data_IF_238745782477
#
_entry.id   IF_238745782477
#
_cell.length_a   1.000
_cell.length_b   1.000
_cell.length_c   1.000
_cell.angle_alpha   90.00
_cell.angle_beta   90.00
_cell.angle_gamma   90.00
#
_symmetry.space_group_name_H-M   'P 1'
#
loop_
_entity.id
_entity.type
_entity.pdbx_description
1 polymer ?
#
# COMPACT_ATOMS: atom_id res chain seq x y z
N UNK A 1 27.14 4.59 -4.36
CA UNK A 1 27.50 2.86 -3.58
C UNK A 1 27.21 2.13 -5.14
N UNK A 2 28.03 1.41 -5.50
CA UNK A 2 28.16 0.23 -6.49
C UNK A 2 27.42 -0.80 -6.10
N UNK A 3 25.81 -1.15 -6.17
CA UNK A 3 25.43 -2.78 -5.86
C UNK A 3 25.87 -3.31 -6.56
N UNK A 4 26.33 -4.54 -6.06
CA UNK A 4 26.59 -5.64 -6.53
C UNK A 4 25.44 -5.84 -7.03
N UNK A 5 25.95 -6.97 -8.20
CA UNK A 5 24.78 -7.68 -9.33
C UNK A 5 25.42 -8.79 -10.36
N UNK A 6 24.32 -9.95 -10.04
CA UNK A 6 24.78 -10.95 -11.28
C UNK A 6 23.82 -11.06 -12.12
N UNK A 7 24.17 -11.77 -13.24
CA UNK A 7 23.25 -11.32 -14.56
C UNK A 7 22.87 -12.79 -14.91
N UNK A 8 21.82 -12.97 -14.76
CA UNK A 8 20.95 -14.42 -14.82
C UNK A 8 19.72 -14.69 -15.66
N UNK A 9 19.29 -15.79 -16.10
CA UNK A 9 17.89 -16.17 -16.78
C UNK A 9 17.15 -15.95 -15.74
N UNK A 10 15.94 -15.25 -15.31
CA UNK A 10 15.05 -15.12 -14.59
C UNK A 10 13.64 -15.78 -15.20
N UNK A 11 12.63 -16.72 -14.31
CA UNK A 11 11.71 -17.23 -14.78
C UNK A 11 10.87 -15.99 -14.36
N UNK A 12 9.87 -15.50 -15.52
CA UNK A 12 8.83 -14.94 -15.33
C UNK A 12 8.07 -14.78 -14.45
N UNK A 13 7.76 -16.32 -14.31
CA UNK A 13 6.92 -16.50 -13.46
C UNK A 13 7.33 -16.54 -11.41
N UNK A 14 8.45 -16.10 -11.56
CA UNK A 14 9.29 -15.96 -10.35
C UNK A 14 9.20 -14.56 -9.71
N UNK A 15 8.86 -13.47 -10.64
CA UNK A 15 8.83 -11.86 -10.68
C UNK A 15 7.55 -11.46 -10.23
N UNK A 16 7.18 -10.91 -8.83
CA UNK A 16 5.89 -11.76 -7.97
C UNK A 16 4.91 -10.75 -8.98
N UNK A 17 4.96 -9.47 -9.32
CA UNK A 17 3.59 -8.77 -9.53
C UNK A 17 4.30 -8.01 -10.97
N UNK A 18 3.12 -7.50 -11.40
CA UNK A 18 3.32 -6.39 -12.64
C UNK A 18 3.36 -5.21 -12.20
N UNK A 19 4.86 -4.64 -12.87
CA UNK A 19 5.40 -3.36 -12.45
C UNK A 19 4.35 -2.18 -12.77
N UNK A 20 3.68 -1.43 -11.72
CA UNK A 20 2.82 -0.66 -11.73
C UNK A 20 3.26 1.02 -12.70
N UNK A 21 4.56 1.06 -12.02
CA UNK A 21 4.87 2.32 -12.47
C UNK A 21 5.77 2.25 -14.00
N UNK A 22 4.83 2.32 -14.39
CA UNK A 22 4.61 2.57 -16.36
C UNK A 22 4.61 3.99 -16.92
N UNK A 23 4.42 4.77 -16.14
CA UNK A 23 4.52 6.63 -16.73
C UNK A 23 3.35 6.61 -17.67
N UNK A 24 3.73 7.66 -18.44
CA UNK A 24 2.28 7.94 -18.83
C UNK A 24 2.67 7.47 -20.61
N UNK A 25 3.24 7.13 -20.85
CA UNK A 25 3.36 6.83 -22.20
C UNK A 25 2.97 5.16 -22.72
N UNK A 26 2.20 4.31 -21.56
CA UNK A 26 1.53 3.67 -21.68
C UNK A 26 0.06 3.43 -22.51
N UNK A 27 0.61 3.09 -23.64
CA UNK A 27 -1.06 2.70 -24.34
C UNK A 27 -2.00 2.13 -23.69
N UNK A 28 -1.83 0.84 -23.20
CA UNK A 28 -2.62 0.53 -22.57
C UNK A 28 -3.38 0.77 -20.94
N UNK A 29 -2.80 1.56 -20.64
CA UNK A 29 -3.26 2.20 -19.23
C UNK A 29 -4.20 3.32 -20.02
N UNK A 30 -3.45 4.33 -20.88
CA UNK A 30 -4.37 5.38 -21.75
C UNK A 30 -5.74 4.69 -22.50
N UNK A 31 -5.49 3.85 -22.84
CA UNK A 31 -6.77 2.94 -23.26
C UNK A 31 -7.78 2.98 -22.42
N UNK A 32 -7.49 2.33 -21.14
CA UNK A 32 -8.21 2.38 -20.31
C UNK A 32 -8.88 3.02 -19.16
N UNK A 33 -8.22 4.36 -19.76
CA UNK A 33 -8.14 5.74 -18.75
C UNK A 33 -7.74 5.70 -17.72
N UNK A 34 -6.95 5.19 -17.53
CA UNK A 34 -5.70 4.98 -16.48
C UNK A 34 -4.39 5.99 -16.51
N UNK A 35 -3.92 6.75 -15.54
CA UNK A 35 -2.68 7.36 -15.43
C UNK A 35 -2.18 7.06 -14.45
N UNK A 36 -0.71 6.56 -14.56
CA UNK A 36 0.20 6.08 -13.50
C UNK A 36 0.50 7.41 -12.59
N UNK A 37 0.29 9.04 -13.17
CA UNK A 37 -0.09 9.76 -12.19
C UNK A 37 -0.67 9.99 -11.11
N UNK A 38 -2.49 9.42 -11.98
CA UNK A 38 -3.49 10.18 -11.64
C UNK A 38 -4.53 8.71 -10.60
N UNK A 39 -3.92 7.80 -11.09
CA UNK A 39 -4.85 6.26 -10.79
C UNK A 39 -3.87 6.07 -9.54
N UNK A 40 -4.42 4.99 -8.73
CA UNK A 40 -3.73 4.12 -7.56
C UNK A 40 -2.65 3.32 -7.72
N UNK A 41 -2.11 2.60 -7.77
CA UNK A 41 -0.90 1.50 -7.90
C UNK A 41 -2.34 -0.07 -8.08
N UNK A 42 -3.29 -0.21 -7.23
CA UNK A 42 -4.36 -0.81 -6.92
C UNK A 42 -5.49 -1.02 -8.33
N UNK A 43 -5.27 0.25 -8.15
CA UNK A 43 -6.34 0.27 -10.09
C UNK A 43 -5.43 -0.24 -10.80
N UNK A 44 -4.47 0.33 -11.37
CA UNK A 44 -3.06 -0.37 -12.30
C UNK A 44 -2.73 -1.72 -12.47
N UNK A 45 -2.38 -2.53 -11.11
CA UNK A 45 -2.02 -3.88 -11.31
C UNK A 45 -3.52 -4.87 -11.16
N UNK A 46 -4.25 -4.03 -10.41
CA UNK A 46 -6.00 -4.94 -11.34
C UNK A 46 -6.22 -5.17 -12.63
N UNK A 47 -5.73 -4.05 -13.49
CA UNK A 47 -6.24 -3.54 -14.83
C UNK A 47 -4.87 -4.47 -15.74
N UNK A 48 -3.89 -4.44 -14.86
CA UNK A 48 -2.70 -5.70 -15.80
C UNK A 48 -2.50 -6.57 -15.88
N UNK A 49 -3.37 -7.12 -14.53
CA UNK A 49 -3.48 -8.43 -14.23
C UNK A 49 -4.51 -8.88 -15.03
N UNK A 50 -5.74 -8.49 -15.18
CA UNK A 50 -7.10 -8.36 -15.85
C UNK A 50 -6.87 -8.82 -17.37
N UNK A 51 -6.12 -7.50 -17.86
CA UNK A 51 -6.12 -7.39 -18.93
C UNK A 51 -4.78 -8.72 -19.84
N UNK A 52 -3.70 -9.12 -19.05
CA UNK A 52 -2.61 -10.15 -19.35
C UNK A 52 -3.69 -11.70 -19.50
N UNK A 53 -5.19 -11.80 -19.01
CA UNK A 53 -5.57 -12.80 -19.04
C UNK A 53 -6.77 -13.02 -20.46
N UNK A 54 -6.75 -11.55 -21.24
CA UNK A 54 -7.31 -11.60 -22.56
C UNK A 54 -6.13 -11.10 -24.00
N UNK A 55 -5.92 -12.03 -24.68
CA UNK A 55 -5.28 -11.71 -25.70
C UNK A 55 -5.94 -10.64 -26.50
N UNK A 56 -6.85 -10.21 -26.57
CA UNK A 56 -7.15 -9.16 -27.24
C UNK A 56 -6.50 -7.71 -26.99
N UNK A 57 -6.39 -7.46 -25.59
CA UNK A 57 -6.03 -6.39 -25.00
C UNK A 57 -4.26 -6.08 -25.13
N UNK A 58 -3.94 -7.53 -26.05
CA UNK A 58 -2.40 -7.19 -26.42
C UNK A 58 -2.62 -6.39 -27.50
N UNK A 59 -3.58 -5.98 -28.65
CA UNK A 59 -3.50 -5.54 -29.58
C UNK A 59 -2.68 -4.19 -29.22
N UNK A 60 -3.11 -3.67 -28.40
CA UNK A 60 -3.15 -2.25 -28.05
C UNK A 60 -1.67 -2.32 -27.49
N UNK A 61 -0.89 -2.85 -27.30
CA UNK A 61 0.65 -3.02 -26.51
C UNK A 61 1.22 -3.30 -28.08
N UNK A 62 1.19 -3.89 -28.87
CA UNK A 62 1.62 -4.74 -30.32
C UNK A 62 1.10 -3.12 -30.92
N UNK A 63 0.14 -2.02 -31.23
CA UNK A 63 0.48 -0.94 -31.94
C UNK A 63 1.40 -0.16 -30.92
N UNK A 64 1.91 0.08 -29.92
CA UNK A 64 2.75 1.04 -29.29
C UNK A 64 4.23 0.98 -30.16
N UNK A 65 4.73 1.71 -30.37
CA UNK A 65 6.24 1.66 -31.28
C UNK A 65 7.41 0.97 -30.16
N UNK A 66 7.15 0.82 -29.12
CA UNK A 66 8.28 0.61 -28.16
C UNK A 66 7.96 -1.14 -27.52
N UNK A 67 6.48 -1.08 -27.35
CA UNK A 67 6.02 -1.90 -26.72
C UNK A 67 6.12 -3.20 -27.97
N UNK A 68 5.08 -3.09 -28.68
CA UNK A 68 5.79 -3.71 -30.51
C UNK A 68 6.93 -4.06 -30.77
N UNK A 69 7.99 -3.45 -30.00
CA UNK A 69 9.25 -4.14 -30.28
C UNK A 69 9.98 -4.91 -29.58
N UNK A 70 9.25 -4.77 -28.29
CA UNK A 70 9.84 -5.59 -26.95
C UNK A 70 8.73 -6.86 -27.67
N UNK A 71 8.35 -7.31 -28.07
CA UNK A 71 7.02 -8.38 -28.45
C UNK A 71 7.77 -8.96 -29.50
N UNK A 72 8.64 -8.22 -30.47
CA UNK A 72 9.23 -8.56 -31.78
C UNK A 72 10.63 -9.83 -31.37
N UNK A 73 11.30 -9.16 -30.54
CA UNK A 73 12.18 -9.64 -30.10
C UNK A 73 12.35 -10.58 -28.91
N UNK A 74 11.14 -10.75 -28.40
CA UNK A 74 11.04 -11.94 -27.13
C UNK A 74 10.33 -12.99 -28.20
N UNK A 75 9.73 -12.96 -29.55
CA UNK A 75 8.95 -13.97 -30.23
C UNK A 75 10.47 -14.39 -31.09
N UNK A 76 11.92 -14.26 -30.98
CA UNK A 76 12.76 -14.13 -31.78
C UNK A 76 13.93 -14.88 -30.69
N UNK A 77 12.98 -14.90 -29.04
CA UNK A 77 13.91 -15.97 -28.08
C UNK A 77 14.84 -14.54 -27.85
N UNK A 78 15.09 -13.38 -27.75
CA UNK A 78 15.65 -12.23 -27.45
C UNK A 78 14.84 -11.81 -26.36
N UNK A 79 15.60 -11.19 -25.33
CA UNK A 79 15.53 -10.39 -24.44
C UNK A 79 15.83 -8.76 -24.86
N UNK A 80 14.89 -7.92 -25.26
CA UNK A 80 15.18 -6.25 -25.92
C UNK A 80 15.82 -5.51 -25.14
N UNK A 81 17.14 -5.14 -25.54
CA UNK A 81 17.86 -3.70 -25.96
C UNK A 81 18.98 -4.14 -24.57
N UNK A 82 18.53 -5.68 -23.75
CA UNK A 82 19.35 -5.82 -22.74
C UNK A 82 20.81 -5.39 -22.53
N UNK A 83 21.94 -5.47 -24.16
CA UNK A 83 22.73 -4.48 -23.77
C UNK A 83 23.20 -3.19 -23.43
N UNK A 84 22.08 -2.40 -23.91
CA UNK A 84 22.49 -1.00 -23.83
C UNK A 84 21.37 -0.63 -22.02
N UNK A 85 20.15 -1.27 -22.00
CA UNK A 85 19.36 -1.19 -20.57
C UNK A 85 19.29 -1.98 -20.20
N UNK A 86 20.09 -2.85 -19.27
CA UNK A 86 19.73 -4.29 -18.91
C UNK A 86 18.01 -4.07 -17.78
N UNK A 87 17.46 -5.15 -17.90
CA UNK A 87 16.80 -5.38 -16.92
C UNK A 87 16.93 -5.34 -15.76
N UNK A 88 16.36 -4.31 -14.30
CA UNK A 88 17.07 -4.32 -13.36
C UNK A 88 15.81 -5.50 -12.05
N UNK A 89 16.31 -6.52 -11.65
CA UNK A 89 15.50 -7.10 -10.57
C UNK A 89 15.81 -7.05 -9.30
N UNK A 90 15.28 -6.46 -7.89
CA UNK A 90 15.86 -6.83 -6.85
C UNK A 90 15.20 -8.24 -6.50
N UNK A 91 15.83 -8.88 -5.55
CA UNK A 91 15.51 -10.26 -5.07
C UNK A 91 16.00 -10.73 -3.43
N UNK A 92 14.56 -11.33 -3.34
CA UNK A 92 14.87 -11.66 -1.77
C UNK A 92 13.76 -13.06 -1.77
N UNK A 93 15.04 -13.80 -1.19
CA UNK A 93 14.17 -15.35 -1.05
C UNK A 93 14.00 -15.93 -1.99
N UNK A 94 14.31 -16.11 -3.34
CA UNK A 94 14.43 -16.61 -4.62
C UNK A 94 12.74 -15.89 -5.42
N UNK A 95 12.40 -14.97 -5.19
CA UNK A 95 11.63 -13.71 -5.30
C UNK A 95 12.03 -12.76 -5.73
N UNK A 96 11.33 -12.15 -7.04
CA UNK A 96 12.25 -10.97 -7.77
C UNK A 96 11.08 -9.98 -7.84
N UNK A 97 11.50 -8.67 -7.54
CA UNK A 97 10.61 -7.23 -8.36
C UNK A 97 11.51 -6.34 -8.90
N UNK A 98 10.78 -5.48 -9.97
CA UNK A 98 10.75 -5.35 -10.92
C UNK A 98 11.10 -3.52 -10.44
N UNK A 99 12.63 -3.52 -10.63
CA UNK A 99 13.33 -2.07 -10.61
C UNK A 99 13.79 -1.33 -11.82
N UNK A 100 13.97 -1.57 -12.50
CA UNK A 100 14.16 -1.38 -14.31
C UNK A 100 13.86 -2.29 -15.21
N UNK A 101 13.24 -1.88 -15.90
CA UNK A 101 12.87 -2.12 -17.47
C UNK A 101 11.10 -2.99 -17.47
N UNK A 102 10.96 -1.93 -16.59
CA UNK A 102 9.06 -1.92 -16.38
C UNK A 102 8.20 -2.25 -17.22
N UNK A 103 8.27 -1.67 -18.61
CA UNK A 103 7.67 -2.42 -19.75
C UNK A 103 7.99 -3.32 -20.07
N UNK A 104 9.56 -4.07 -20.39
CA UNK A 104 9.71 -4.99 -21.14
C UNK A 104 9.19 -6.47 -20.13
N UNK A 105 9.31 -6.29 -18.76
CA UNK A 105 8.70 -7.50 -18.03
C UNK A 105 6.92 -7.10 -18.01
N UNK A 106 6.48 -6.14 -18.07
CA UNK A 106 5.07 -6.31 -18.31
C UNK A 106 4.66 -7.21 -19.86
N UNK A 107 5.68 -6.60 -20.71
CA UNK A 107 4.95 -7.35 -22.09
C UNK A 107 5.65 -8.87 -22.01
N UNK A 108 6.51 -9.17 -21.13
CA UNK A 108 7.37 -10.39 -21.10
C UNK A 108 5.75 -11.37 -20.26
N UNK A 109 5.30 -10.42 -19.48
CA UNK A 109 4.57 -11.45 -18.50
C UNK A 109 2.92 -11.80 -19.65
N UNK A 110 2.69 -10.51 -20.16
CA UNK A 110 1.35 -10.55 -21.07
C UNK A 110 1.53 -11.61 -22.48
N UNK A 111 2.74 -11.75 -22.87
CA UNK A 111 3.31 -12.57 -24.05
C UNK A 111 3.25 -13.93 -23.71
N UNK A 112 3.64 -13.82 -22.55
CA UNK A 112 4.05 -15.83 -21.98
C UNK A 112 5.03 -16.31 -21.85
N UNK A 113 6.41 -15.19 -22.38
CA UNK A 113 7.78 -15.46 -22.36
C UNK A 113 8.06 -15.99 -20.58
N UNK A 114 8.30 -17.48 -20.74
CA UNK A 114 8.58 -18.21 -19.75
C UNK A 114 10.37 -17.43 -18.88
N UNK A 115 10.97 -16.93 -19.74
CA UNK A 115 12.45 -16.41 -19.25
C UNK A 115 12.95 -15.05 -20.00
N UNK A 116 13.19 -14.66 -19.31
CA UNK A 116 14.39 -13.23 -19.26
C UNK A 116 15.60 -13.07 -18.67
N UNK A 117 16.59 -12.36 -19.43
CA UNK A 117 18.08 -12.20 -18.88
C UNK A 117 17.43 -10.91 -17.91
N UNK A 118 18.17 -10.95 -16.99
CA UNK A 118 18.53 -9.45 -15.88
C UNK A 118 19.46 -9.46 -14.93
N UNK A 119 19.84 -8.17 -14.41
CA UNK A 119 20.32 -8.13 -13.61
C UNK A 119 19.98 -8.17 -12.44
N UNK A 120 20.43 -8.47 -11.19
CA UNK A 120 20.23 -9.09 -10.01
C UNK A 120 20.62 -8.33 -8.97
N UNK A 121 19.96 -7.48 -7.94
CA UNK A 121 20.46 -6.98 -7.15
C UNK A 121 19.90 -7.59 -5.63
N UNK A 122 20.73 -8.01 -4.71
CA UNK A 122 19.70 -9.40 -3.85
C UNK A 122 19.55 -8.03 -2.73
N UNK A 123 19.01 -8.13 -1.81
CA UNK A 123 18.03 -7.34 -1.03
C UNK A 123 18.17 -8.19 0.46
N UNK A 124 18.68 -7.48 1.61
CA UNK A 124 19.00 -7.99 2.77
C UNK A 124 17.27 -8.39 3.54
N UNK A 125 16.35 -8.28 3.30
CA UNK A 125 15.34 -7.97 3.46
C UNK A 125 14.08 -7.96 2.88
N UNK A 126 12.96 -8.60 2.29
CA UNK A 126 11.69 -8.16 1.96
C UNK A 126 11.15 -6.94 2.10
N UNK A 127 11.04 -6.23 0.98
CA UNK A 127 10.63 -4.63 1.15
C UNK A 127 9.60 -4.62 0.04
N UNK A 128 9.05 -5.58 -0.65
CA UNK A 128 8.36 -5.28 -1.69
C UNK A 128 7.21 -6.48 -1.25
N UNK A 129 7.41 -7.10 -1.17
CA UNK A 129 5.86 -8.39 -0.64
C UNK A 129 4.84 -7.41 -0.15
N UNK A 130 3.99 -7.54 -0.84
CA UNK A 130 2.28 -7.24 -0.72
C UNK A 130 1.80 -7.69 0.55
N UNK A 131 1.18 -7.04 1.18
CA UNK A 131 0.90 -7.63 2.69
C UNK A 131 -0.42 -7.89 2.76
N UNK A 132 -1.03 -9.41 3.17
CA UNK A 132 -2.24 -9.91 2.86
C UNK A 132 -3.16 -8.97 3.72
N UNK A 133 -4.81 -8.57 2.66
CA UNK A 133 -5.83 -8.28 3.33
C UNK A 133 -6.00 -9.37 4.25
N UNK A 134 -6.50 -8.57 5.69
CA UNK A 134 -7.25 -8.42 7.16
C UNK A 134 -8.68 -8.35 7.30
N UNK A 135 -9.60 -8.91 7.22
CA UNK A 135 -10.57 -9.23 7.71
C UNK A 135 -11.27 -8.37 6.47
N UNK A 136 -13.20 -8.27 6.34
CA UNK A 136 -13.96 -7.64 4.81
C UNK A 136 -14.63 -6.35 5.70
N UNK A 137 -14.35 -5.58 4.09
CA UNK A 137 -15.60 -4.86 4.15
C UNK A 137 -16.75 -4.83 5.36
N UNK A 138 -17.05 -3.87 6.04
CA UNK A 138 -17.63 -3.52 6.77
C UNK A 138 -18.22 -2.66 7.97
N UNK A 139 -18.19 -2.92 8.88
CA UNK A 139 -18.41 -2.25 10.37
C UNK A 139 -17.42 -2.59 11.31
N UNK A 140 -16.41 -2.23 11.99
CA UNK A 140 -15.23 -2.74 12.82
C UNK A 140 -15.99 -1.69 13.75
N UNK A 141 -16.41 -2.38 15.26
CA UNK A 141 -16.56 -1.95 16.35
C UNK A 141 -15.43 -2.20 17.85
N UNK A 142 -14.82 -1.10 17.96
CA UNK A 142 -13.92 -1.52 19.28
C UNK A 142 -14.14 -0.56 20.23
N UNK A 143 -13.41 -0.89 21.74
CA UNK A 143 -13.46 -0.03 22.67
C UNK A 143 -11.80 0.10 22.86
N UNK A 144 -11.16 1.07 23.49
CA UNK A 144 -10.15 0.88 23.97
C UNK A 144 -10.04 2.41 25.63
N UNK A 145 -8.89 1.94 26.07
CA UNK A 145 -9.21 3.06 27.64
C UNK A 145 -7.84 3.32 27.56
N UNK A 146 -7.64 4.67 27.66
CA UNK A 146 -6.03 5.19 27.81
C UNK A 146 -5.88 5.97 29.13
N UNK A 147 -5.16 6.60 29.86
CA UNK A 147 -5.06 7.40 31.32
C UNK A 147 -4.22 8.37 30.76
N UNK A 148 -4.67 9.34 31.29
CA UNK A 148 -3.64 11.16 30.99
C UNK A 148 -3.23 11.31 32.65
N UNK A 149 -2.27 12.38 32.65
CA UNK A 149 -1.68 12.83 33.27
C UNK A 149 -1.01 12.33 34.48
N UNK A 150 0.30 11.46 33.48
CA UNK A 150 1.28 10.93 34.43
C UNK A 150 1.91 9.70 33.36
N UNK A 151 1.78 10.07 32.31
CA UNK A 151 2.23 9.20 31.16
C UNK A 151 0.73 8.26 30.78
N UNK A 152 0.55 7.94 29.33
CA UNK A 152 -0.19 7.68 28.70
C UNK A 152 -0.01 6.36 28.38
N UNK A 153 -0.96 4.89 29.44
CA UNK A 153 -1.10 3.79 29.47
C UNK A 153 -2.01 3.70 28.95
N UNK A 154 -2.05 2.50 28.23
CA UNK A 154 -3.81 1.62 27.58
C UNK A 154 -3.14 1.80 26.47
N UNK A 155 -4.45 1.20 25.59
CA UNK A 155 -4.72 1.23 23.89
C UNK A 155 -4.87 2.42 23.57
N UNK A 156 -4.28 3.00 21.83
CA UNK A 156 -5.49 3.38 21.16
C UNK A 156 -5.43 3.00 19.74
N UNK A 157 -5.93 3.22 18.93
CA UNK A 157 -6.32 2.70 17.63
C UNK A 157 -6.03 4.09 16.68
N UNK A 158 -5.45 3.52 15.42
CA UNK A 158 -4.98 4.57 14.40
C UNK A 158 -5.80 3.60 13.33
N UNK A 159 -6.38 4.87 12.14
CA UNK A 159 -6.77 4.67 10.96
C UNK A 159 -6.12 5.48 10.15
N UNK A 160 -4.98 4.08 9.00
CA UNK A 160 -4.28 5.10 7.81
C UNK A 160 -4.81 5.02 6.80
N UNK A 161 -5.37 6.32 5.88
CA UNK A 161 -6.19 6.31 4.86
C UNK A 161 -5.29 6.94 3.82
N UNK A 162 -5.48 6.16 2.44
CA UNK A 162 -4.72 7.29 1.36
C UNK A 162 -6.09 7.35 0.52
N UNK A 163 -6.43 8.62 0.80
CA UNK A 163 -7.46 9.16 0.01
C UNK A 163 -7.62 9.29 -1.29
N UNK A 164 -8.90 8.41 -2.11
CA UNK A 164 -9.18 8.82 -3.08
C UNK A 164 -8.48 9.82 -3.82
N UNK A 165 -8.51 9.94 -4.92
CA UNK A 165 -7.72 11.36 -5.77
C UNK A 165 -9.08 12.17 -5.90
N UNK A 166 -10.11 11.48 -6.17
CA UNK A 166 -11.30 12.54 -6.43
C UNK A 166 -12.07 13.18 -5.35
N UNK A 167 -11.25 12.78 -3.91
CA UNK A 167 -12.05 13.15 -2.43
C UNK A 167 -10.54 13.65 -2.15
N UNK A 168 -10.16 15.03 -2.27
CA UNK A 168 -9.59 15.79 -1.44
C UNK A 168 -9.88 15.97 -0.28
N UNK A 169 -9.36 15.58 1.34
CA UNK A 169 -9.92 15.53 2.18
C UNK A 169 -10.10 17.03 2.90
N UNK A 170 -11.14 17.84 3.06
CA UNK A 170 -10.94 19.50 3.14
C UNK A 170 -10.29 19.38 4.74
N UNK A 171 -9.61 18.30 5.52
CA UNK A 171 -9.02 18.42 6.67
C UNK A 171 -7.95 17.47 6.92
N UNK A 172 -7.95 16.85 6.24
CA UNK A 172 -6.58 15.08 6.33
C UNK A 172 -5.30 15.43 5.18
N UNK A 173 -4.60 15.69 5.58
CA UNK A 173 -3.57 15.07 4.73
C UNK A 173 -3.03 13.51 4.90
N UNK A 174 -3.17 13.10 3.42
CA UNK A 174 -2.88 11.59 3.63
C UNK A 174 -2.04 11.22 4.49
N UNK A 175 -0.91 12.05 4.10
CA UNK A 175 0.45 11.29 4.93
C UNK A 175 0.35 10.85 6.49
N UNK A 176 -0.79 11.38 7.39
CA UNK A 176 -0.84 10.83 8.78
C UNK A 176 -1.67 10.55 9.07
N UNK A 177 -1.61 9.51 9.53
CA UNK A 177 -2.55 8.25 10.62
C UNK A 177 -3.36 9.11 11.46
N UNK A 178 -4.29 8.63 11.11
CA UNK A 178 -5.77 9.08 12.36
C UNK A 178 -6.02 8.65 13.59
N UNK A 179 -5.22 9.33 14.85
CA UNK A 179 -5.26 9.04 15.76
C UNK A 179 -7.16 8.63 16.59
N UNK A 180 -7.90 8.06 17.08
CA UNK A 180 -9.02 7.92 16.87
C UNK A 180 -9.06 7.90 18.37
N UNK A 181 -9.02 8.97 18.95
CA UNK A 181 -9.21 9.56 20.60
C UNK A 181 -10.34 10.61 20.62
N UNK A 182 -10.15 10.95 21.82
CA UNK A 182 -10.54 12.12 22.36
C UNK A 182 -10.80 13.65 21.06
N UNK A 183 -9.40 13.41 21.07
CA UNK A 183 -9.33 14.99 20.06
C UNK A 183 -10.11 15.15 18.62
N UNK A 184 -10.94 13.36 18.60
CA UNK A 184 -11.19 13.36 16.95
C UNK A 184 -12.99 12.66 17.90
N UNK A 185 -13.30 12.94 18.86
CA UNK A 185 -14.62 13.13 19.56
C UNK A 185 -15.55 13.11 18.95
N UNK A 186 -16.73 12.37 17.97
CA UNK A 186 -18.07 12.80 17.46
C UNK A 186 -19.44 12.85 17.68
N UNK A 187 -18.78 12.50 19.24
CA UNK A 187 -20.54 12.10 20.40
C UNK A 187 -20.90 11.23 19.92
N UNK A 188 -20.35 10.20 19.49
CA UNK A 188 -21.04 8.85 18.66
C UNK A 188 -21.38 9.28 17.63
N UNK A 189 -21.67 10.04 16.64
CA UNK A 189 -22.06 10.87 15.42
C UNK A 189 -21.19 10.17 13.96
N UNK A 190 -21.74 9.62 13.25
CA UNK A 190 -21.04 9.17 12.18
C UNK A 190 -20.56 10.69 11.31
N UNK A 191 -18.98 10.36 11.04
CA UNK A 191 -18.66 11.47 10.38
C UNK A 191 -18.13 10.21 8.85
N UNK A 192 -18.02 11.08 7.85
CA UNK A 192 -17.37 10.47 6.29
C UNK A 192 -16.21 11.34 6.37
N UNK A 193 -15.62 10.22 6.26
CA UNK A 193 -14.30 11.13 5.39
C UNK A 193 -14.28 10.98 4.10
N UNK A 194 -14.55 10.32 3.32
CA UNK A 194 -14.64 10.20 1.79
C UNK A 194 -15.93 9.32 1.72
N UNK A 195 -16.77 9.00 0.70
CA UNK A 195 -18.01 8.63 0.41
C UNK A 195 -17.04 6.62 0.28
N UNK A 196 -18.14 6.26 0.93
CA UNK A 196 -17.93 4.96 1.76
C UNK A 196 -16.91 4.31 2.62
N UNK A 197 -16.14 5.63 3.47
CA UNK A 197 -15.68 5.36 4.57
C UNK A 197 -15.69 6.33 5.45
N UNK A 198 -16.11 6.16 6.71
CA UNK A 198 -16.80 6.75 7.88
C UNK A 198 -15.76 6.24 8.86
N UNK A 199 -16.12 6.75 9.93
CA UNK A 199 -16.12 6.31 11.55
C UNK A 199 -16.78 7.02 12.60
N UNK A 200 -17.55 6.58 14.12
CA UNK A 200 -18.19 7.55 14.84
C UNK A 200 -16.61 7.09 16.07
N UNK A 201 -16.77 8.15 16.91
CA UNK A 201 -16.11 8.43 18.59
C UNK A 201 -16.88 8.82 18.98
N UNK A 202 -17.11 7.79 20.33
CA UNK A 202 -17.89 8.53 21.55
C UNK A 202 -16.89 8.34 22.92
N UNK A 203 -16.48 9.63 23.36
CA UNK A 203 -15.76 9.28 24.42
C UNK A 203 -16.42 9.63 25.93
N UNK A 204 -15.45 8.80 26.77
CA UNK A 204 -15.70 9.11 28.41
C UNK A 204 -15.06 9.09 29.13
N UNK A 205 -14.89 10.26 29.66
CA UNK A 205 -13.89 10.74 30.11
C UNK A 205 -14.26 10.74 32.32
N UNK A 206 -13.74 10.08 33.23
CA UNK A 206 -13.89 9.87 34.22
C UNK A 206 -12.30 10.48 34.97
N UNK A 207 -12.44 11.11 36.04
CA UNK A 207 -11.66 11.48 37.02
C UNK A 207 -11.30 10.21 38.27
N UNK A 208 -9.75 10.13 38.27
CA UNK A 208 -9.30 9.09 39.19
C UNK A 208 -8.19 9.84 40.14
N UNK A 209 -8.87 9.70 41.27
CA UNK A 209 -8.44 10.10 42.52
C UNK A 209 -8.58 11.43 42.71
N UNK A 210 -8.41 11.90 44.22
CA UNK A 210 -8.40 13.29 44.81
C UNK A 210 -7.69 14.70 44.93
N UNK A 211 -6.24 13.90 44.85
CA UNK A 211 -5.33 14.54 44.48
C UNK A 211 -4.23 14.37 43.28
N UNK A 212 -4.07 13.22 42.10
CA UNK A 212 -3.67 13.74 41.34
C UNK A 212 -4.88 14.01 40.17
N UNK A 213 -4.47 14.75 39.19
CA UNK A 213 -4.59 15.11 37.78
C UNK A 213 -4.97 13.83 36.47
N UNK A 214 -5.33 12.87 37.51
CA UNK A 214 -5.72 11.58 36.81
C UNK A 214 -6.70 11.51 35.75
N UNK A 215 -6.75 11.24 34.26
CA UNK A 215 -8.36 11.33 33.83
C UNK A 215 -8.29 9.73 33.72
N UNK A 216 -9.02 9.04 33.50
CA UNK A 216 -9.47 7.46 32.22
C UNK A 216 -10.34 8.05 31.60
N UNK A 217 -9.81 7.73 30.48
CA UNK A 217 -10.13 8.09 29.12
C UNK A 217 -11.12 6.80 28.51
N UNK A 218 -12.34 6.12 28.41
CA UNK A 218 -12.69 5.43 27.56
C UNK A 218 -13.05 5.96 25.97
N UNK A 219 -13.13 5.10 24.75
CA UNK A 219 -13.29 5.71 23.81
C UNK A 219 -13.66 4.48 22.88
N UNK A 220 -15.14 4.25 22.53
CA UNK A 220 -15.71 3.91 21.47
C UNK A 220 -15.80 4.63 20.32
N UNK A 221 -14.99 3.03 19.63
CA UNK A 221 -14.86 3.46 18.22
C UNK A 221 -15.88 2.49 16.86
N UNK A 222 -16.44 3.03 16.35
CA UNK A 222 -16.58 2.54 15.29
C UNK A 222 -16.28 2.88 13.84
N UNK A 223 -15.50 1.96 12.94
CA UNK A 223 -14.75 2.64 11.52
C UNK A 223 -16.00 1.75 10.56
N UNK A 224 -16.51 2.28 9.64
CA UNK A 224 -17.55 1.75 8.56
C UNK A 224 -16.84 1.49 7.17
N UNK A 225 -16.74 0.33 6.86
CA UNK A 225 -15.82 0.54 4.98
C UNK A 225 -17.09 -0.01 4.59
N UNK A 226 -17.21 0.77 2.98
CA UNK A 226 -17.82 -0.15 1.88
C UNK A 226 -17.01 -0.93 0.74
N UNK A 227 -17.80 -2.42 0.56
CA UNK A 227 -17.22 -3.07 -0.02
C UNK A 227 -16.56 -2.77 -1.38
N UNK A 228 -16.93 -1.72 -2.00
CA UNK A 228 -16.38 -1.05 -3.03
C UNK A 228 -15.27 -0.22 -3.38
N UNK A 229 -14.43 -0.19 -1.80
CA UNK A 229 -13.67 0.43 -1.45
C UNK A 229 -12.29 -0.57 -1.64
N UNK A 230 -12.06 -1.64 -1.72
CA UNK A 230 -11.10 -2.82 -2.06
C UNK A 230 -9.58 -1.93 -2.39
N UNK A 231 -9.71 -0.78 -3.53
CA UNK A 231 -8.94 -0.38 -4.10
C UNK A 231 -8.20 0.70 -3.78
N UNK A 232 -8.55 0.91 -2.40
CA UNK A 232 -8.12 2.26 -0.90
C UNK A 232 -7.28 1.71 -0.18
N UNK A 233 -6.24 2.55 -0.14
CA UNK A 233 -4.96 1.70 0.62
C UNK A 233 -6.01 2.21 2.21
N UNK A 234 -6.37 1.15 2.79
CA UNK A 234 -6.34 1.67 4.23
C UNK A 234 -6.36 0.41 5.09
N UNK A 235 -5.85 1.17 6.69
CA UNK A 235 -5.34 0.19 7.62
C UNK A 235 -5.30 0.65 8.68
N UNK A 236 -6.53 -0.20 10.05
CA UNK A 236 -7.05 0.03 10.55
C UNK A 236 -6.61 -0.65 11.95
N UNK A 237 -5.42 0.44 13.39
CA UNK A 237 -4.66 -0.25 13.62
C UNK A 237 -4.87 -0.11 15.31
N UNK A 238 -4.90 -1.15 16.17
CA UNK A 238 -4.71 -1.11 17.54
C UNK A 238 -2.78 -0.79 18.21
N UNK A 239 -2.78 -0.30 18.96
CA UNK A 239 -1.38 -0.32 20.15
C UNK A 239 -1.33 0.35 21.24
N UNK A 240 -0.11 -0.03 21.71
CA UNK A 240 -0.01 0.81 23.17
C UNK A 240 -0.09 2.36 23.20
N UNK A 241 -0.74 2.84 23.99
CA UNK A 241 -1.27 4.53 23.92
C UNK A 241 0.13 5.64 24.28
N UNK A 242 0.97 4.86 24.91
CA UNK A 242 1.99 5.85 25.28
C UNK A 242 2.71 5.73 24.02
N UNK A 243 3.12 4.73 23.22
CA UNK A 243 4.39 4.46 21.75
C UNK A 243 2.86 5.26 21.29
N UNK A 244 1.50 5.34 20.84
CA UNK A 244 1.21 6.39 20.17
C UNK A 244 0.93 7.77 20.35
N UNK A 245 1.14 8.07 21.82
CA UNK A 245 0.81 9.54 22.38
C UNK A 245 2.55 10.43 21.90
N UNK A 246 3.20 9.71 22.27
CA UNK A 246 4.68 10.52 22.67
C UNK A 246 5.47 9.91 21.27
N UNK A 247 4.80 9.95 20.21
CA UNK A 247 5.96 9.54 18.77
C UNK A 247 7.12 8.86 19.23
N UNK A 248 6.83 7.68 20.02
CA UNK A 248 8.12 7.12 20.85
C UNK A 248 7.83 6.02 18.93
N UNK A 249 9.38 5.83 18.35
CA UNK A 249 8.97 4.85 17.27
C UNK A 249 8.57 3.47 17.36
N UNK A 250 6.94 3.79 17.26
CA UNK A 250 6.46 1.92 17.54
C UNK A 250 6.80 1.47 15.88
N UNK A 251 7.63 0.40 15.46
CA UNK A 251 7.05 -0.32 14.51
C UNK A 251 5.77 -0.80 14.21
N UNK A 252 5.24 -0.66 13.05
CA UNK A 252 3.99 -1.90 12.71
C UNK A 252 3.84 -2.67 13.35
N UNK A 253 5.13 -3.73 13.42
CA UNK A 253 4.87 -5.44 14.42
C UNK A 253 4.10 -4.95 16.12
N UNK A 254 4.52 -4.13 16.31
CA UNK A 254 4.06 -4.43 17.63
C UNK A 254 2.69 -3.39 18.03
N UNK A 255 2.02 -3.46 16.39
CA UNK A 255 0.50 -2.81 16.48
C UNK A 255 -0.24 -3.85 16.11
N UNK A 256 -1.37 -4.11 16.42
CA UNK A 256 -2.54 -5.39 16.19
C UNK A 256 -3.47 -4.89 15.10
N UNK A 257 -3.14 -5.38 14.04
CA UNK A 257 -4.05 -5.28 12.77
C UNK A 257 -5.37 -5.81 13.08
N UNK A 258 -6.38 -4.46 12.71
CA UNK A 258 -7.59 -4.62 13.04
C UNK A 258 -8.10 -4.85 11.57
N UNK A 259 -8.04 -4.16 10.69
CA UNK A 259 -8.98 -4.10 9.27
C UNK A 259 -7.16 -4.22 8.31
N UNK A 260 -7.16 -3.80 7.36
CA UNK A 260 -6.32 -3.80 6.27
C UNK A 260 -7.06 -4.60 5.20
N UNK A 261 -6.75 -3.47 3.90
CA UNK A 261 -6.95 -3.45 2.73
C UNK A 261 -6.32 -2.72 1.45
N UNK A 262 -5.96 -2.98 0.09
CA UNK A 262 -5.09 -2.07 -0.63
C UNK A 262 -3.44 -3.04 -0.49
N UNK A 263 -2.94 -2.28 -1.44
CA UNK A 263 -1.49 -2.70 -2.14
C UNK A 263 -0.31 -2.00 -0.93
N UNK A 264 -0.17 -2.14 -0.07
CA UNK A 264 0.56 -2.42 1.31
C UNK A 264 1.85 -3.59 1.27
N UNK A 265 2.84 -2.53 1.05
CA UNK A 265 4.28 -3.53 1.24
C UNK A 265 4.96 -3.04 2.24
N UNK A 266 5.78 -4.14 2.94
CA UNK A 266 6.78 -4.10 3.77
C UNK A 266 7.25 -2.83 4.11
N UNK A 267 7.87 -1.97 3.02
CA UNK A 267 8.39 -1.29 3.27
C UNK A 267 7.55 -0.07 4.04
N UNK A 268 6.60 0.03 3.85
CA UNK A 268 5.58 1.31 4.75
C UNK A 268 5.81 0.88 6.14
N UNK A 269 6.12 -0.12 6.67
CA UNK A 269 6.31 -0.24 8.15
C UNK A 269 7.52 -0.05 8.81
N UNK A 270 8.60 0.79 7.88
CA UNK A 270 9.51 1.10 8.33
C UNK A 270 9.62 2.62 8.22
N UNK A 271 9.03 3.35 7.55
CA UNK A 271 8.43 5.17 7.03
C UNK A 271 7.83 5.71 8.04
N UNK A 272 6.76 4.65 8.08
CA UNK A 272 5.38 4.85 8.56
C UNK A 272 5.08 5.61 10.00
N UNK A 273 6.47 4.69 10.81
CA UNK A 273 6.27 4.59 12.01
C UNK A 273 7.53 5.64 12.66
N UNK A 274 8.40 6.01 11.85
CA UNK A 274 9.49 7.17 12.59
C UNK A 274 8.62 8.49 12.29
N UNK A 275 7.23 8.63 11.39
CA UNK A 275 6.78 10.00 11.17
C UNK A 275 5.84 9.85 11.83
N UNK A 276 5.09 9.32 13.17
CA UNK A 276 4.47 9.50 14.27
C UNK A 276 4.45 11.22 14.23
N UNK A 277 3.08 11.49 14.42
CA UNK A 277 3.10 12.91 14.08
C UNK A 277 3.92 13.90 16.04
N UNK A 278 4.70 14.46 15.79
CA UNK A 278 5.46 15.29 16.73
C UNK A 278 4.60 16.40 17.32
#
# INVERSE_FOLDING_TARGET
MQYEYTTHMVQVAHIAEYPTALGNTCKLLKDKGLSTYHDTEEAIMSILENTASDSSNLHVCMGSSHCGTFFREYSQGKTPFIEKEPIKLVEYGGRYWVAEGKHRICAAKQYGIQKVEAQIYPLEKDWYTCIAEINVPGSCRFSHTFVRGGGAHGEIAILWVVSPKEFKPRAFDSSYALRLDESMNTNGKKVELFPGLSYSIACRVRRHGLIKRRYVVSVDVEVAIEPIRCLTKIWLMKGPAKALHYGDCVTAENLDTVFRVGLWRNIHLQHNVNEAPK
#
